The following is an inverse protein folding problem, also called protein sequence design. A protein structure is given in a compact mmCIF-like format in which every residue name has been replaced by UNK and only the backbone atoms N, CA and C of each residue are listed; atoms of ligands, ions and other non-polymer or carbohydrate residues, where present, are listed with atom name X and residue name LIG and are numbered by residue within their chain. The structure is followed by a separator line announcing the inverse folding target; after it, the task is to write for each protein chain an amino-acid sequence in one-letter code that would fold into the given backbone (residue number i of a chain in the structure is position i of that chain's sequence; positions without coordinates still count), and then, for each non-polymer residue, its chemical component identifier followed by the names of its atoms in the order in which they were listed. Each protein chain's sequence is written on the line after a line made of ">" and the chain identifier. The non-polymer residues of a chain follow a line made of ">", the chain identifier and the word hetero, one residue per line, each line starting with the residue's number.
data_IF_833641211880
#
_entry.id   IF_833641211880
#
_cell.length_a   1.000
_cell.length_b   1.000
_cell.length_c   1.000
_cell.angle_alpha   90.00
_cell.angle_beta   90.00
_cell.angle_gamma   90.00
#
_symmetry.space_group_name_H-M   'P 1'
#
loop_
_entity.id
_entity.type
_entity.pdbx_description
1 polymer ?
#
# COMPACT_ATOMS: atom_id res chain seq x y z
N UNK A 1 -6.36 13.80 36.16
CA UNK A 1 -6.33 12.67 36.18
C UNK A 1 -5.16 13.16 34.83
N UNK A 2 -4.35 13.70 34.67
CA UNK A 2 -3.50 14.06 33.60
C UNK A 2 -2.04 14.01 33.49
N UNK A 3 -1.10 13.66 34.11
CA UNK A 3 0.28 14.12 34.36
C UNK A 3 0.54 11.93 33.56
N UNK A 4 0.45 11.02 33.14
CA UNK A 4 0.72 9.92 32.56
C UNK A 4 0.74 9.74 30.53
N UNK A 5 0.17 10.93 30.04
CA UNK A 5 -0.14 10.45 29.21
C UNK A 5 1.66 10.93 27.98
N UNK A 6 1.81 12.15 28.88
CA UNK A 6 2.96 12.66 28.46
C UNK A 6 4.44 11.50 28.51
N UNK A 7 5.20 11.19 29.27
CA UNK A 7 6.21 10.04 29.70
C UNK A 7 6.25 9.22 28.21
N UNK A 8 4.33 8.25 28.78
CA UNK A 8 4.17 7.43 27.99
C UNK A 8 4.42 7.89 26.34
N UNK A 9 4.06 9.21 25.87
CA UNK A 9 3.66 9.33 24.42
C UNK A 9 5.78 9.57 24.19
N UNK A 10 5.94 10.16 24.99
CA UNK A 10 7.41 10.48 24.89
C UNK A 10 8.35 9.11 24.74
N UNK A 11 8.05 8.48 25.09
CA UNK A 11 8.70 7.06 25.09
C UNK A 11 8.00 6.59 24.00
N UNK A 12 7.40 6.51 23.38
CA UNK A 12 6.89 5.90 22.10
C UNK A 12 7.42 6.76 20.77
N UNK A 13 7.69 7.96 21.28
CA UNK A 13 8.61 8.81 20.16
C UNK A 13 9.56 8.19 19.97
N UNK A 14 10.69 8.07 21.32
CA UNK A 14 11.93 7.72 21.19
C UNK A 14 11.74 6.27 20.42
N UNK A 15 11.26 5.42 20.93
CA UNK A 15 11.16 3.66 20.24
C UNK A 15 10.67 3.74 18.45
N UNK A 16 9.77 4.88 18.28
CA UNK A 16 9.72 5.27 16.92
C UNK A 16 10.84 5.40 16.42
N UNK A 17 11.38 6.49 16.83
CA UNK A 17 12.77 7.29 16.21
C UNK A 17 13.97 6.46 16.21
N UNK A 18 13.76 5.02 17.47
CA UNK A 18 15.03 4.22 17.12
C UNK A 18 14.70 3.21 16.41
N UNK A 19 13.58 2.57 16.24
CA UNK A 19 13.07 1.52 15.19
C UNK A 19 12.97 2.14 13.72
N UNK A 20 12.87 3.39 13.36
CA UNK A 20 13.38 3.84 12.18
C UNK A 20 14.95 4.41 11.98
N UNK A 21 15.64 4.69 13.05
CA UNK A 21 17.22 4.25 12.79
C UNK A 21 17.61 2.75 12.82
N UNK A 22 17.09 1.60 13.64
CA UNK A 22 17.80 0.62 13.70
C UNK A 22 16.69 -0.15 14.28
N UNK A 23 15.82 -1.35 13.37
CA UNK A 23 16.19 -2.10 12.20
C UNK A 23 15.82 -1.36 10.55
N UNK A 24 15.06 0.12 10.90
CA UNK A 24 14.67 0.90 9.55
C UNK A 24 12.83 -0.07 9.13
N UNK A 25 12.60 -0.79 10.22
CA UNK A 25 11.41 -1.17 10.05
C UNK A 25 10.50 -1.24 11.43
N UNK A 26 9.25 -1.84 11.87
CA UNK A 26 8.49 -1.54 13.21
C UNK A 26 6.74 -2.21 12.35
N UNK A 27 6.84 -3.12 13.58
CA UNK A 27 4.94 -3.72 13.21
C UNK A 27 4.26 -2.10 14.46
N UNK A 28 3.34 -1.99 13.64
CA UNK A 28 2.12 -1.09 14.65
C UNK A 28 1.12 -2.16 15.01
N UNK A 29 0.90 -2.35 15.92
CA UNK A 29 -0.20 -2.82 16.88
C UNK A 29 -1.36 -1.65 17.24
N UNK A 30 -2.55 -1.89 17.62
CA UNK A 30 -3.58 -1.12 18.16
C UNK A 30 -3.49 -0.18 17.42
N UNK A 31 -3.41 0.21 15.81
CA UNK A 31 -3.67 1.39 14.99
C UNK A 31 -5.09 2.10 14.97
N UNK A 32 -6.30 1.52 15.78
CA UNK A 32 -7.22 1.83 15.43
C UNK A 32 -8.30 1.48 13.95
N UNK A 33 -7.28 0.68 13.38
CA UNK A 33 -8.32 0.52 11.91
C UNK A 33 -8.79 -0.83 12.08
N UNK A 34 -10.06 -0.86 11.71
CA UNK A 34 -11.28 -1.91 12.09
C UNK A 34 -10.61 -3.28 11.36
N UNK A 35 -10.66 -4.46 12.42
CA UNK A 35 -9.61 -6.06 11.95
C UNK A 35 -10.85 -6.39 10.71
N UNK A 36 -12.18 -5.69 10.39
CA UNK A 36 -13.19 -6.37 9.12
C UNK A 36 -12.48 -5.87 8.37
N UNK A 37 -12.76 -4.40 7.94
CA UNK A 37 -11.88 -3.36 6.57
C UNK A 37 -10.40 -4.38 6.63
N UNK A 38 -9.82 -4.79 7.18
CA UNK A 38 -8.57 -5.31 6.65
C UNK A 38 -8.85 -6.73 6.54
N UNK A 39 -9.56 -7.39 6.67
CA UNK A 39 -9.87 -8.79 6.02
C UNK A 39 -10.87 -8.86 4.94
N UNK A 40 -11.74 -7.61 4.69
CA UNK A 40 -12.36 -7.20 3.74
C UNK A 40 -11.15 -6.99 2.43
N UNK A 41 -10.25 -5.82 3.15
CA UNK A 41 -9.20 -5.74 1.90
C UNK A 41 -8.10 -6.70 1.38
N UNK A 42 -8.08 -7.74 2.42
CA UNK A 42 -7.46 -8.79 1.90
C UNK A 42 -8.32 -9.90 0.78
N UNK A 43 -9.77 -9.99 1.51
CA UNK A 43 -10.49 -10.66 0.46
C UNK A 43 -10.46 -10.08 -1.16
N UNK A 44 -10.86 -8.68 -1.39
CA UNK A 44 -10.81 -7.99 -2.51
C UNK A 44 -9.92 -8.31 -3.20
N UNK A 45 -8.19 -7.85 -2.55
CA UNK A 45 -7.14 -7.89 -3.01
C UNK A 45 -7.15 -9.73 -3.68
N UNK A 46 -7.99 -10.69 -2.51
CA UNK A 46 -7.61 -11.95 -3.35
C UNK A 46 -8.11 -12.50 -4.64
N UNK A 47 -9.75 -12.01 -4.31
CA UNK A 47 -10.59 -11.83 -6.04
C UNK A 47 -10.14 -11.06 -7.23
N UNK A 48 -8.99 -10.11 -7.02
CA UNK A 48 -8.75 -9.42 -8.25
C UNK A 48 -7.85 -10.20 -8.47
N UNK A 49 -7.17 -10.98 -7.66
CA UNK A 49 -5.56 -11.60 -8.22
C UNK A 49 -5.74 -13.10 -9.02
N UNK A 50 -7.19 -13.62 -8.54
CA UNK A 50 -7.89 -14.62 -9.15
C UNK A 50 -8.60 -14.59 -10.72
N UNK A 51 -8.46 -13.11 -10.64
CA UNK A 51 -9.08 -12.84 -11.86
C UNK A 51 -8.44 -13.83 -13.20
N UNK A 52 -8.86 -13.33 -14.05
CA UNK A 52 -7.70 -14.16 -15.35
C UNK A 52 -6.91 -13.06 -16.24
N UNK A 53 -6.13 -13.22 -16.39
CA UNK A 53 -5.10 -12.24 -17.10
C UNK A 53 -5.67 -11.16 -18.16
N UNK A 54 -6.62 -11.61 -18.85
CA UNK A 54 -6.67 -10.34 -19.84
C UNK A 54 -7.57 -9.42 -19.21
N UNK A 55 -8.68 -9.65 -17.83
CA UNK A 55 -9.32 -8.88 -16.77
C UNK A 55 -8.20 -7.91 -16.01
N UNK A 56 -7.27 -8.99 -15.81
CA UNK A 56 -6.10 -7.95 -15.05
C UNK A 56 -5.60 -6.68 -15.60
N UNK A 57 -5.30 -7.27 -16.73
CA UNK A 57 -4.90 -6.29 -17.36
C UNK A 57 -5.64 -5.51 -18.69
N UNK A 58 -6.91 -5.19 -18.70
CA UNK A 58 -7.89 -4.11 -18.35
C UNK A 58 -7.55 -2.83 -17.79
N UNK A 59 -6.96 -3.36 -16.01
CA UNK A 59 -6.59 -2.26 -15.03
C UNK A 59 -5.41 -2.08 -15.42
N UNK A 60 -4.71 -2.00 -16.58
CA UNK A 60 -3.10 -1.99 -16.44
C UNK A 60 -2.68 -0.69 -17.30
N UNK A 61 -2.09 -0.24 -16.64
CA UNK A 61 -0.96 1.37 -17.69
C UNK A 61 -0.72 1.08 -18.61
N UNK A 62 0.23 -0.32 -18.48
CA UNK A 62 1.11 -1.11 -19.79
C UNK A 62 0.18 -1.05 -20.48
N UNK A 63 -1.17 -1.75 -20.62
CA UNK A 63 -2.10 -2.12 -21.62
C UNK A 63 -2.60 -0.63 -21.85
N UNK A 64 -2.57 1.17 -21.60
CA UNK A 64 -2.64 2.06 -21.74
C UNK A 64 -4.14 1.79 -21.07
N UNK A 65 -4.88 1.40 -20.47
CA UNK A 65 -5.69 1.53 -19.70
C UNK A 65 -6.34 2.72 -18.43
N UNK A 66 -4.98 3.16 -17.95
CA UNK A 66 -4.81 3.88 -17.30
C UNK A 66 -3.88 5.13 -17.96
N UNK A 67 -4.47 6.14 -17.51
CA UNK A 67 -3.55 7.47 -17.74
C UNK A 67 -2.02 7.15 -17.23
N UNK A 68 -1.79 7.55 -15.64
CA UNK A 68 -0.78 7.07 -14.60
C UNK A 68 -0.20 5.74 -14.70
N UNK A 69 0.81 6.08 -14.06
CA UNK A 69 1.18 4.25 -13.35
C UNK A 69 0.48 3.65 -12.20
N UNK A 70 -0.75 3.70 -12.45
CA UNK A 70 -1.16 2.55 -11.91
C UNK A 70 -2.03 1.72 -12.48
N UNK A 71 -2.25 0.68 -11.29
CA UNK A 71 -2.97 -0.29 -11.73
C UNK A 71 -2.12 -1.65 -12.11
N UNK A 72 -2.97 -2.60 -12.86
CA UNK A 72 -2.57 -4.22 -12.85
C UNK A 72 -0.70 -3.87 -13.35
N UNK A 73 0.13 -4.65 -12.79
CA UNK A 73 1.83 -5.06 -13.08
C UNK A 73 1.65 -6.51 -13.35
N UNK A 74 2.48 -6.95 -13.99
CA UNK A 74 3.27 -8.33 -13.79
C UNK A 74 4.48 -8.26 -14.58
N UNK A 75 5.54 -8.08 -13.65
CA UNK A 75 6.69 -8.27 -14.35
C UNK A 75 7.81 -9.14 -13.53
N UNK A 76 8.74 -9.76 -14.20
CA UNK A 76 9.60 -9.99 -13.60
C UNK A 76 10.54 -9.28 -12.47
N UNK A 77 11.02 -9.41 -11.95
CA UNK A 77 11.55 -8.48 -11.36
C UNK A 77 13.03 -9.26 -11.10
N UNK A 78 14.22 -8.42 -11.28
CA UNK A 78 15.44 -9.13 -10.85
C UNK A 78 16.07 -8.86 -9.80
N UNK A 79 16.54 -9.50 -8.92
CA UNK A 79 16.87 -9.28 -7.67
C UNK A 79 18.38 -9.57 -7.67
N UNK A 80 19.47 -8.31 -7.36
CA UNK A 80 20.65 -8.28 -7.27
C UNK A 80 21.31 -8.71 -5.95
N UNK A 81 22.67 -9.59 -5.79
CA UNK A 81 23.09 -10.37 -7.48
C UNK A 81 22.03 -11.39 -7.89
N UNK A 82 22.10 -11.11 -8.97
CA UNK A 82 21.62 -12.46 -10.35
C UNK A 82 21.44 -13.60 -9.77
N UNK A 83 20.80 -15.04 -10.29
CA UNK A 83 19.88 -14.87 -11.26
C UNK A 83 18.20 -15.08 -10.66
N UNK A 84 17.91 -14.82 -9.22
CA UNK A 84 16.98 -14.84 -8.70
C UNK A 84 15.73 -14.26 -9.59
N UNK A 85 14.71 -14.33 -10.64
CA UNK A 85 13.21 -13.86 -11.36
C UNK A 85 12.36 -14.17 -9.94
N UNK A 86 12.47 -13.18 -9.33
CA UNK A 86 10.66 -12.55 -8.53
C UNK A 86 9.65 -13.07 -9.54
N UNK A 87 9.25 -13.94 -9.66
CA UNK A 87 7.30 -14.25 -10.31
C UNK A 87 6.44 -12.88 -9.37
N UNK A 88 6.23 -11.55 -9.38
CA UNK A 88 5.52 -10.86 -8.53
C UNK A 88 4.25 -10.53 -9.91
N UNK A 89 2.79 -10.39 -9.82
CA UNK A 89 1.68 -9.83 -9.66
C UNK A 89 1.91 -8.54 -8.63
N UNK A 90 0.94 -6.97 -9.11
CA UNK A 90 0.40 -6.58 -8.46
C UNK A 90 -0.32 -5.29 -8.68
N UNK A 91 -1.03 -4.37 -7.70
CA UNK A 91 -1.66 -3.52 -8.69
C UNK A 91 -1.92 -2.46 -7.91
N UNK A 92 -0.84 -1.17 -8.06
CA UNK A 92 -1.53 -0.22 -7.79
C UNK A 92 -2.01 0.93 -7.77
N UNK A 93 -3.15 1.41 -6.58
CA UNK A 93 -4.33 2.05 -6.22
C UNK A 93 -3.22 3.53 -5.43
N UNK A 94 -3.89 4.68 -6.25
CA UNK A 94 -4.05 6.01 -5.79
C UNK A 94 -4.95 6.48 -5.94
N UNK A 95 -5.73 6.77 -4.82
CA UNK A 95 -7.22 7.72 -5.08
C UNK A 95 -7.60 7.89 -3.76
N UNK A 96 -8.44 8.84 -3.82
CA UNK A 96 -9.63 9.43 -2.57
C UNK A 96 -10.31 8.19 -2.47
N UNK A 97 -11.46 8.49 -1.49
CA UNK A 97 -13.03 8.07 -1.18
C UNK A 97 -12.84 7.34 -2.10
N UNK A 98 -13.59 8.16 -3.07
CA UNK A 98 -14.37 7.86 -4.34
C UNK A 98 -13.71 6.65 -5.98
N UNK A 99 -12.36 5.74 -4.74
CA UNK A 99 -12.31 4.50 -5.61
C UNK A 99 -11.86 5.01 -7.45
N UNK A 100 -11.60 6.06 -7.98
CA UNK A 100 -10.99 7.04 -8.74
C UNK A 100 -9.59 6.29 -8.71
N UNK A 101 -9.30 5.10 -10.01
CA UNK A 101 -7.87 4.86 -10.07
C UNK A 101 -7.04 6.44 -10.92
N UNK A 102 -7.98 7.01 -11.74
CA UNK A 102 -6.76 7.81 -12.43
C UNK A 102 -6.99 9.58 -11.63
N UNK A 103 -7.30 10.12 -10.27
CA UNK A 103 -7.26 10.72 -9.63
C UNK A 103 -6.02 11.62 -10.16
N UNK A 104 -6.29 12.67 -10.31
CA UNK A 104 -5.56 13.83 -11.00
C UNK A 104 -4.14 14.23 -9.87
N UNK A 105 -3.05 13.82 -9.94
CA UNK A 105 -2.03 14.17 -8.99
C UNK A 105 -2.17 15.80 -9.26
N UNK A 106 -2.33 16.42 -7.86
CA UNK A 106 -2.57 17.69 -7.44
C UNK A 106 -3.87 18.57 -8.19
N UNK A 107 -4.95 18.15 -8.32
CA UNK A 107 -6.25 19.19 -8.45
C UNK A 107 -7.05 18.33 -6.73
N UNK A 108 -7.05 19.19 -6.19
CA UNK A 108 -8.21 19.26 -4.70
C UNK A 108 -7.51 18.75 -3.47
N UNK A 109 -6.21 19.69 -3.44
CA UNK A 109 -5.72 19.77 -2.36
C UNK A 109 -6.13 21.13 -1.70
N UNK A 110 -7.03 20.97 -1.30
CA UNK A 110 -7.84 22.47 -0.74
C UNK A 110 -8.57 23.18 -1.89
N UNK A 111 -9.65 24.10 -1.46
CA UNK A 111 -9.99 24.67 -2.44
C UNK A 111 -10.09 25.71 -3.08
#
# INVERSE_FOLDING_TARGET
>A
METKDSKELEYLVEEIARACESPGFFHVAGHGVPEQLVKDAQSHAAKLFDLPLDKKLQGSFAAGATKHRRGYKSTPKTFTPPPALIWEEGFTLIGDKSGQVDVVCGKDLAP
#
